data_IF_777023276880
#
_entry.id   IF_777023276880
#
_cell.length_a   1.000
_cell.length_b   1.000
_cell.length_c   1.000
_cell.angle_alpha   90.00
_cell.angle_beta   90.00
_cell.angle_gamma   90.00
#
_symmetry.space_group_name_H-M   'P 1'
#
loop_
_entity.id
_entity.type
_entity.pdbx_description
1 polymer ?
#
# COMPACT_ATOMS: atom_id res chain seq x y z
N UNK A 1 -31.63 -9.55 -26.60
CA UNK A 1 -30.42 -8.87 -26.26
C UNK A 1 -31.16 -8.02 -24.89
N UNK A 2 -31.72 -8.39 -24.10
CA UNK A 2 -31.38 -7.89 -23.10
C UNK A 2 -30.55 -7.75 -21.68
N UNK A 3 -29.87 -8.44 -21.68
CA UNK A 3 -28.51 -8.39 -21.42
C UNK A 3 -27.60 -7.31 -20.78
N UNK A 4 -27.73 -6.70 -22.07
CA UNK A 4 -26.31 -6.14 -22.36
C UNK A 4 -26.99 -4.14 -21.84
N UNK A 5 -27.79 -4.14 -22.24
CA UNK A 5 -28.16 -2.83 -21.67
C UNK A 5 -28.56 -2.92 -20.02
N UNK A 6 -28.95 -4.27 -19.36
CA UNK A 6 -28.79 -3.58 -17.95
C UNK A 6 -27.43 -3.49 -17.39
N UNK A 7 -26.30 -4.66 -17.93
CA UNK A 7 -25.11 -4.46 -17.48
C UNK A 7 -24.68 -3.16 -18.51
N UNK A 8 -24.96 -2.93 -19.09
CA UNK A 8 -24.84 -0.92 -19.46
C UNK A 8 -24.50 -0.14 -18.02
N UNK A 9 -26.12 -0.02 -17.72
CA UNK A 9 -26.67 0.54 -17.06
C UNK A 9 -25.91 0.26 -15.64
N UNK A 10 -25.67 -0.92 -15.17
CA UNK A 10 -25.37 -1.48 -14.15
C UNK A 10 -23.51 -0.73 -13.57
N UNK A 11 -22.83 -1.09 -14.82
CA UNK A 11 -21.36 -0.51 -15.07
C UNK A 11 -21.44 0.89 -15.11
N UNK A 12 -22.21 1.76 -15.74
CA UNK A 12 -22.75 3.52 -15.24
C UNK A 12 -22.33 4.18 -14.28
N UNK A 13 -23.09 3.41 -13.41
CA UNK A 13 -23.48 3.28 -11.63
C UNK A 13 -22.06 3.07 -10.66
N UNK A 14 -21.68 1.87 -11.34
CA UNK A 14 -20.48 1.49 -10.32
C UNK A 14 -19.58 1.97 -10.77
N UNK A 15 -18.91 2.54 -12.20
CA UNK A 15 -17.81 3.29 -12.49
C UNK A 15 -17.72 4.43 -11.88
N UNK A 16 -18.30 5.55 -11.36
CA UNK A 16 -17.87 6.68 -10.63
C UNK A 16 -17.71 6.51 -9.14
N UNK A 17 -18.42 5.33 -8.55
CA UNK A 17 -18.09 4.78 -7.25
C UNK A 17 -17.02 4.26 -6.99
N UNK A 18 -16.43 3.21 -7.91
CA UNK A 18 -15.18 2.67 -7.95
C UNK A 18 -14.15 3.41 -8.10
N UNK A 19 -14.40 4.45 -9.02
CA UNK A 19 -13.13 5.56 -9.09
C UNK A 19 -12.88 6.54 -8.10
N UNK A 20 -14.11 6.55 -7.27
CA UNK A 20 -13.89 7.30 -6.35
C UNK A 20 -12.82 6.54 -4.94
N UNK A 21 -13.30 5.28 -4.91
CA UNK A 21 -13.03 4.39 -3.89
C UNK A 21 -11.77 4.40 -4.20
N UNK A 22 -11.09 4.09 -5.27
CA UNK A 22 -9.96 3.78 -5.95
C UNK A 22 -8.65 4.64 -5.63
N UNK A 23 -9.59 6.36 -5.74
CA UNK A 23 -8.44 7.56 -5.63
C UNK A 23 -8.18 7.41 -4.33
N UNK A 24 -9.49 7.29 -3.16
CA UNK A 24 -9.28 7.34 -1.99
C UNK A 24 -7.89 6.18 -1.04
N UNK A 25 -8.14 4.73 -2.18
CA UNK A 25 -7.23 4.07 -1.85
C UNK A 25 -5.90 4.41 -2.22
N UNK A 26 -5.76 5.03 -3.72
CA UNK A 26 -4.55 5.48 -3.97
C UNK A 26 -3.78 6.34 -2.87
N UNK A 27 -4.60 7.59 -2.10
CA UNK A 27 -4.00 8.32 -1.55
C UNK A 27 -3.76 7.90 -0.14
N UNK A 28 -4.12 7.30 0.38
CA UNK A 28 -3.81 6.14 1.49
C UNK A 28 -2.90 5.59 1.41
N UNK A 29 -1.99 4.56 0.41
CA UNK A 29 -1.04 4.20 0.53
C UNK A 29 -0.23 4.86 -0.32
N UNK A 30 -0.19 6.57 -0.62
CA UNK A 30 0.87 7.16 -0.69
C UNK A 30 1.07 8.02 0.47
N UNK A 31 0.08 7.95 1.47
CA UNK A 31 0.52 8.85 2.68
C UNK A 31 0.37 8.66 4.33
N UNK A 32 0.20 7.10 4.25
CA UNK A 32 -0.15 6.63 5.35
C UNK A 32 1.30 6.01 6.07
N UNK A 33 1.31 5.49 7.28
CA UNK A 33 2.46 4.80 8.01
C UNK A 33 2.21 4.06 8.76
N UNK A 34 0.95 3.55 8.35
CA UNK A 34 0.20 2.19 9.36
C UNK A 34 0.31 1.43 8.60
N UNK A 35 1.04 0.13 8.68
CA UNK A 35 1.03 -1.32 7.69
C UNK A 35 -0.47 -1.67 7.41
N UNK A 36 -1.69 -1.54 8.15
CA UNK A 36 -2.57 -2.52 7.79
C UNK A 36 -3.24 -1.77 6.38
N UNK A 37 -3.44 -0.79 7.34
CA UNK A 37 -4.04 0.69 6.16
C UNK A 37 -2.78 0.06 4.44
N UNK A 38 -2.04 0.57 4.47
CA UNK A 38 -1.06 0.64 3.33
C UNK A 38 -1.25 -0.99 2.65
N UNK A 39 -0.87 -1.87 2.97
CA UNK A 39 -1.08 -3.47 2.60
C UNK A 39 -2.85 -3.30 2.18
N UNK A 40 -3.42 -3.35 3.04
CA UNK A 40 -5.27 -3.36 2.96
C UNK A 40 -6.12 -2.40 1.74
N UNK A 41 -5.44 -1.01 1.05
CA UNK A 41 -5.83 -0.17 0.34
C UNK A 41 -4.92 -0.35 -1.09
N UNK A 42 -3.54 -0.62 -0.76
CA UNK A 42 -2.84 -1.27 -1.98
C UNK A 42 -3.41 -2.65 -2.85
N UNK A 43 -4.15 -3.85 -1.74
CA UNK A 43 -4.75 -4.51 -2.57
C UNK A 43 -5.86 -4.10 -3.47
N UNK A 44 -7.06 -3.27 -2.26
CA UNK A 44 -8.17 -2.40 -2.97
C UNK A 44 -7.76 -1.72 -4.50
N UNK A 45 -6.93 -0.85 -3.90
CA UNK A 45 -6.51 -0.20 -5.56
C UNK A 45 -6.07 -1.18 -6.56
N UNK A 46 -5.54 -2.29 -6.24
CA UNK A 46 -4.97 -3.59 -8.11
C UNK A 46 -6.94 -3.93 -7.89
N UNK A 47 -7.53 -4.45 -6.91
CA UNK A 47 -8.92 -5.15 -7.32
C UNK A 47 -9.84 -3.82 -7.75
N UNK A 48 -9.88 -3.10 -7.69
CA UNK A 48 -10.59 -1.50 -8.11
C UNK A 48 -10.26 -1.58 -9.81
N UNK A 49 -8.97 -1.27 -9.58
CA UNK A 49 -8.66 -1.17 -11.13
C UNK A 49 -9.30 -2.32 -12.06
N UNK A 50 -8.64 -3.55 -11.49
CA UNK A 50 -9.22 -4.27 -12.37
C UNK A 50 -10.36 -4.47 -12.57
N UNK A 51 -11.13 -4.08 -11.38
CA UNK A 51 -12.53 -4.28 -11.91
C UNK A 51 -13.56 -3.25 -12.82
N UNK A 52 -12.42 -1.50 -12.66
CA UNK A 52 -12.86 -0.80 -13.86
C UNK A 52 -12.39 -1.10 -15.23
N UNK A 53 -10.98 -2.44 -15.44
CA UNK A 53 -11.13 -2.38 -16.52
C UNK A 53 -11.92 -3.35 -17.52
N UNK A 54 -12.69 -4.00 -16.69
CA UNK A 54 -14.00 -5.07 -16.64
C UNK A 54 -15.05 -3.67 -17.44
N UNK A 55 -15.37 -2.86 -16.47
CA UNK A 55 -16.36 -2.22 -16.65
C UNK A 55 -16.17 -1.01 -18.26
N UNK A 56 -14.86 -1.20 -18.74
CA UNK A 56 -14.28 -0.28 -19.80
C UNK A 56 -14.61 -0.82 -21.20
N UNK A 57 -15.62 -2.23 -21.01
CA UNK A 57 -16.26 -2.46 -22.54
C UNK A 57 -17.41 -1.97 -22.24
N UNK A 58 -18.32 -0.79 -21.35
CA UNK A 58 -19.58 -0.25 -20.94
C UNK A 58 -19.51 0.90 -21.19
N UNK A 59 -18.31 1.66 -20.45
CA UNK A 59 -18.11 2.69 -20.29
C UNK A 59 -16.51 3.46 -20.42
N UNK A 60 -16.61 4.42 -21.09
CA UNK A 60 -15.57 4.93 -21.39
C UNK A 60 -14.66 5.77 -20.22
N UNK A 61 -13.61 5.86 -19.79
CA UNK A 61 -12.88 6.07 -19.13
C UNK A 61 -11.96 7.34 -19.54
N UNK A 62 -11.64 8.78 -18.98
CA UNK A 62 -10.94 10.44 -19.46
C UNK A 62 -9.92 9.83 -18.39
N UNK A 63 -8.84 10.31 -19.30
CA UNK A 63 -7.15 10.19 -18.07
C UNK A 63 -6.71 9.00 -18.70
N UNK A 64 -6.07 8.18 -17.68
CA UNK A 64 -5.25 7.07 -17.69
C UNK A 64 -6.20 5.78 -17.69
N UNK A 65 -6.32 4.69 -18.56
CA UNK A 65 -7.18 4.08 -18.07
C UNK A 65 -6.88 2.95 -17.21
N UNK A 66 -8.05 2.61 -16.98
CA UNK A 66 -8.08 1.54 -15.33
C UNK A 66 -6.90 0.16 -15.84
N UNK A 67 -6.57 -0.17 -17.07
CA UNK A 67 -5.87 -0.97 -17.28
C UNK A 67 -4.35 -1.01 -17.06
N UNK A 68 -4.10 0.63 -17.53
CA UNK A 68 -2.90 1.12 -17.34
C UNK A 68 -2.81 1.58 -15.86
N UNK A 69 -3.46 1.73 -15.37
CA UNK A 69 -3.32 1.82 -13.52
C UNK A 69 -2.85 0.79 -12.79
N UNK A 70 -3.91 -0.38 -13.56
CA UNK A 70 -3.18 -1.87 -12.50
C UNK A 70 -1.96 -2.23 -12.97
N UNK A 71 -1.82 -2.02 -14.56
CA UNK A 71 -0.29 -2.60 -14.75
C UNK A 71 0.72 -1.90 -14.45
N UNK A 72 0.62 -0.40 -14.06
CA UNK A 72 1.36 0.56 -12.95
C UNK A 72 1.78 0.28 -11.62
N UNK A 73 0.52 -0.30 -11.15
CA UNK A 73 0.24 -0.69 -9.73
C UNK A 73 1.15 -2.01 -9.56
N UNK A 74 0.44 -3.12 -10.25
CA UNK A 74 1.97 -4.05 -10.39
C UNK A 74 3.19 -4.19 -10.67
N UNK A 75 3.69 -3.17 -11.47
CA UNK A 75 5.12 -2.74 -12.01
C UNK A 75 5.78 -2.06 -10.87
N UNK A 76 5.08 -0.95 -9.97
CA UNK A 76 5.59 -0.38 -9.13
C UNK A 76 5.44 -1.03 -7.54
N UNK A 77 4.62 -1.59 -7.48
CA UNK A 77 4.61 -2.72 -6.13
C UNK A 77 5.78 -2.83 -5.48
N UNK A 78 6.73 -3.26 -5.49
CA UNK A 78 7.97 -3.62 -5.30
C UNK A 78 8.34 -1.78 -4.71
N UNK A 79 8.49 -0.71 -5.78
CA UNK A 79 8.94 0.75 -5.29
C UNK A 79 8.15 1.05 -4.13
N UNK A 80 6.43 1.23 -4.19
CA UNK A 80 5.80 1.58 -3.49
C UNK A 80 6.07 1.21 -2.07
N UNK A 81 6.11 -0.31 -1.87
CA UNK A 81 6.20 -1.36 -0.78
C UNK A 81 7.54 -0.49 -0.10
N UNK A 82 8.60 -0.26 -1.04
CA UNK A 82 9.98 0.12 -0.41
C UNK A 82 9.58 1.54 -0.14
N UNK A 83 8.93 2.68 -0.25
CA UNK A 83 8.67 4.27 -0.11
C UNK A 83 7.78 4.02 1.34
N UNK A 84 6.73 3.06 1.88
CA UNK A 84 6.30 2.74 2.65
C UNK A 84 7.00 2.15 4.01
N UNK A 85 7.94 1.53 3.42
CA UNK A 85 8.78 0.65 4.82
C UNK A 85 9.69 2.29 4.96
N UNK A 86 10.02 2.62 4.49
CA UNK A 86 10.64 4.04 4.34
C UNK A 86 10.25 5.40 5.30
N UNK A 87 8.85 5.33 5.13
CA UNK A 87 7.96 6.27 5.60
C UNK A 87 7.66 5.89 6.98
N UNK A 88 7.56 4.54 6.90
CA UNK A 88 7.13 4.15 8.56
C UNK A 88 8.13 3.89 9.39
N UNK A 89 9.38 3.33 8.81
CA UNK A 89 10.46 3.50 9.64
C UNK A 89 10.71 5.02 10.22
N UNK A 90 11.18 5.87 9.49
CA UNK A 90 11.00 7.53 10.08
C UNK A 90 10.09 7.66 11.01
N UNK A 91 8.85 7.11 10.79
CA UNK A 91 8.00 7.80 11.95
C UNK A 91 8.15 6.70 13.18
N UNK A 92 8.69 5.31 13.19
CA UNK A 92 9.36 4.97 14.56
C UNK A 92 10.68 5.49 14.84
N UNK A 93 11.74 5.85 13.83
CA UNK A 93 12.50 7.08 14.55
C UNK A 93 12.09 8.00 15.25
N UNK A 94 11.86 9.02 14.86
CA UNK A 94 10.94 10.62 15.69
C UNK A 94 9.88 9.69 17.27
N UNK A 95 9.66 8.30 16.81
CA UNK A 95 8.88 7.55 18.23
C UNK A 95 9.94 7.35 19.08
N UNK A 96 11.23 6.79 18.47
CA UNK A 96 12.48 6.40 19.45
C UNK A 96 13.13 7.53 19.84
N UNK A 97 13.36 9.00 19.16
CA UNK A 97 14.10 9.86 19.81
C UNK A 97 13.22 10.31 20.95
N UNK A 98 12.27 10.33 21.05
CA UNK A 98 11.37 10.97 22.30
C UNK A 98 11.04 9.40 23.41
N UNK A 99 11.62 8.71 23.10
CA UNK A 99 11.82 7.79 24.58
C UNK A 99 13.25 7.79 25.06
N UNK A 100 13.18 7.86 26.23
CA UNK A 100 14.44 8.87 27.32
C UNK A 100 15.42 7.19 27.49
N UNK A 101 14.81 6.22 27.37
CA UNK A 101 15.47 4.32 28.04
C UNK A 101 15.80 3.96 26.95
N UNK A 102 17.08 3.18 26.91
CA UNK A 102 17.59 2.37 25.93
C UNK A 102 16.95 1.37 25.56
N UNK A 103 16.19 0.80 27.14
CA UNK A 103 14.93 -0.57 26.17
C UNK A 103 13.79 -0.31 25.74
N UNK A 104 13.46 1.25 25.90
CA UNK A 104 12.34 1.85 25.35
C UNK A 104 12.48 2.12 23.63
N UNK A 105 13.53 2.84 23.55
CA UNK A 105 14.29 2.83 22.26
C UNK A 105 14.06 1.33 21.31
N UNK A 106 14.70 0.61 22.03
CA UNK A 106 14.89 -1.02 21.45
C UNK A 106 13.45 -1.34 21.03
N UNK A 107 12.48 -1.19 22.17
CA UNK A 107 11.42 -1.72 22.07
C UNK A 107 10.47 -0.89 20.69
N UNK A 108 10.84 -0.17 20.31
CA UNK A 108 9.97 1.02 19.07
C UNK A 108 10.23 0.13 17.85
N UNK A 109 11.60 -0.49 17.78
CA UNK A 109 12.16 -0.79 16.43
C UNK A 109 11.56 -2.47 16.70
N UNK A 110 11.66 -2.94 17.77
CA UNK A 110 10.99 -4.30 17.74
C UNK A 110 9.76 -4.64 17.11
N UNK A 111 8.77 -3.40 17.69
CA UNK A 111 7.88 -3.06 17.04
C UNK A 111 7.70 -3.11 15.83
N UNK A 112 8.20 -1.87 15.27
CA UNK A 112 8.55 -1.96 13.50
C UNK A 112 8.44 -2.39 12.84
N UNK A 113 9.59 -4.30 13.20
CA UNK A 113 9.46 -5.33 13.03
C UNK A 113 8.13 -5.81 12.85
N UNK A 114 7.75 -6.41 14.19
CA UNK A 114 6.67 -7.00 14.66
C UNK A 114 5.32 -6.83 13.70
N UNK A 115 4.78 -5.45 13.43
CA UNK A 115 4.21 -5.00 12.76
C UNK A 115 4.17 -5.33 11.33
N UNK A 116 5.29 -5.28 10.56
CA UNK A 116 5.43 -5.99 9.13
C UNK A 116 5.65 -7.45 8.73
N UNK A 117 6.00 -7.94 9.83
CA UNK A 117 6.14 -9.69 9.82
C UNK A 117 5.01 -9.95 9.22
N UNK A 118 3.46 -9.84 9.44
CA UNK A 118 2.70 -10.61 9.10
C UNK A 118 2.52 -9.84 7.26
N UNK A 119 3.20 -9.55 6.98
CA UNK A 119 3.06 -8.78 5.72
C UNK A 119 3.86 -9.46 4.59
N UNK A 120 4.97 -10.10 4.93
CA UNK A 120 6.04 -10.29 4.44
C UNK A 120 5.87 -11.38 3.20
N UNK A 121 4.75 -12.04 3.21
CA UNK A 121 4.57 -12.92 2.24
C UNK A 121 3.89 -12.17 0.68
N UNK A 122 3.48 -10.58 1.51
CA UNK A 122 3.22 -9.22 0.01
C UNK A 122 4.47 -8.47 -0.37
N UNK A 123 5.58 -9.23 0.06
CA UNK A 123 6.62 -8.45 -0.09
C UNK A 123 7.71 -8.84 -0.85
N UNK A 124 8.74 -8.43 -1.59
CA UNK A 124 9.67 -8.63 -2.19
C UNK A 124 11.09 -9.41 -1.20
N UNK A 125 11.50 -10.00 -1.40
CA UNK A 125 12.72 -10.60 -0.89
C UNK A 125 13.39 -9.36 -0.67
N UNK A 126 13.34 -7.97 -1.32
CA UNK A 126 14.80 -7.54 -0.74
C UNK A 126 13.51 -6.44 -0.01
N UNK A 127 12.50 -6.08 -0.14
CA UNK A 127 11.80 -5.40 0.65
C UNK A 127 11.82 -5.94 2.05
N UNK A 128 11.43 -7.30 2.53
CA UNK A 128 12.04 -7.97 3.95
C UNK A 128 13.06 -7.38 4.06
N UNK A 129 13.96 -7.80 3.38
CA UNK A 129 15.90 -7.87 3.83
C UNK A 129 15.78 -6.62 3.90
N UNK A 130 15.25 -5.15 3.38
CA UNK A 130 15.26 -3.51 3.72
C UNK A 130 14.54 -3.74 5.34
N UNK A 131 13.81 -4.28 5.21
CA UNK A 131 13.17 -4.57 7.25
C UNK A 131 13.99 -4.69 8.09
N UNK A 132 14.52 -6.11 7.97
CA UNK A 132 15.53 -6.84 8.45
C UNK A 132 17.09 -5.08 8.65
N UNK A 133 17.34 -5.09 7.47
CA UNK A 133 18.36 -4.38 7.71
C UNK A 133 18.17 -3.04 8.41
N UNK A 134 16.73 -1.87 8.39
CA UNK A 134 16.92 -0.69 9.16
C UNK A 134 16.84 -1.42 10.67
N UNK A 135 15.83 -2.43 10.70
CA UNK A 135 15.58 -2.71 12.35
C UNK A 135 17.56 -2.89 13.32
N UNK A 136 18.17 -4.28 12.06
CA UNK A 136 19.44 -4.49 12.78
C UNK A 136 20.23 -2.82 13.02
N UNK A 137 20.24 -2.78 11.85
CA UNK A 137 21.29 -0.79 11.73
C UNK A 137 20.63 0.21 13.11
N UNK A 138 19.05 0.06 13.17
CA UNK A 138 18.77 0.82 14.57
C UNK A 138 18.70 0.27 15.79
N UNK A 139 19.32 -0.88 16.01
CA UNK A 139 19.60 -1.35 17.26
C UNK A 139 21.15 -1.42 17.45
N UNK A 140 21.75 -1.43 16.58
CA UNK A 140 23.13 -1.06 16.30
C UNK A 140 23.64 -0.12 17.51
N UNK A 141 22.63 1.16 16.64
CA UNK A 141 23.36 2.46 17.27
C UNK A 141 22.79 2.64 18.73
N UNK A 142 22.18 1.90 18.92
CA UNK A 142 21.42 2.22 20.36
C UNK A 142 21.99 1.31 21.79
N UNK A 143 22.52 0.13 21.29
CA UNK A 143 24.13 -1.02 22.02
C UNK A 143 25.03 -0.75 21.74
N UNK A 144 25.96 0.46 21.07
CA UNK A 144 27.24 1.12 20.50
C UNK A 144 27.25 2.40 22.18
#
# INVERSE_FOLDING_TARGET
>A
MFGHKEKKKNAELLAPIWLDDMRKARDVVNNTTDPDSFFTDYASLKDLAGKLTELSKYVKFKGTKPAEVLRMAQEQEEAATRDFILRYFQKTLLNAEKVKTVRGKRSQFEKFQTALEPYYYQMSAANVALVQQLHDEALAKIGG
#
